data_IF_244755371872
#
_entry.id   IF_244755371872
#
_cell.length_a   1.000
_cell.length_b   1.000
_cell.length_c   1.000
_cell.angle_alpha   90.00
_cell.angle_beta   90.00
_cell.angle_gamma   90.00
#
_symmetry.space_group_name_H-M   'P 1'
#
loop_
_entity.id
_entity.type
_entity.pdbx_description
1 polymer ?
#
# COMPACT_ATOMS: atom_id res chain seq x y z
N UNK A 1 -5.83 -22.41 -12.69
CA UNK A 1 -4.68 -21.41 -12.13
C UNK A 1 -5.52 -21.28 -10.45
N UNK A 2 -4.26 -21.24 -9.84
CA UNK A 2 -5.02 -21.24 -8.26
C UNK A 2 -5.02 -19.27 -7.86
N UNK A 3 -6.35 -19.17 -6.95
CA UNK A 3 -6.73 -18.19 -7.23
C UNK A 3 -5.72 -17.08 -6.38
N UNK A 4 -5.40 -15.63 -6.84
CA UNK A 4 -5.27 -14.49 -6.21
C UNK A 4 -5.31 -14.43 -4.61
N UNK A 5 -4.49 -14.15 -3.92
CA UNK A 5 -4.83 -14.19 -2.27
C UNK A 5 -4.63 -13.40 -1.66
N UNK A 6 -5.33 -12.27 -0.84
CA UNK A 6 -5.24 -11.41 -0.15
C UNK A 6 -4.72 -11.50 0.90
N UNK A 7 -3.21 -11.32 1.42
CA UNK A 7 -2.44 -11.56 2.81
C UNK A 7 -2.15 -10.31 3.72
N UNK A 8 -2.50 -9.04 2.81
CA UNK A 8 -2.88 -7.84 4.15
C UNK A 8 -3.41 -6.92 3.55
N UNK A 9 -4.06 -5.78 4.44
CA UNK A 9 -4.93 -4.83 3.99
C UNK A 9 -4.23 -3.60 4.58
N UNK A 10 -3.93 -2.20 3.99
CA UNK A 10 -3.65 -1.53 5.18
C UNK A 10 -4.58 0.33 4.62
N UNK A 11 -4.89 -0.01 5.53
CA UNK A 11 -5.61 1.53 5.13
C UNK A 11 -4.52 3.03 5.53
N UNK A 12 -5.29 3.63 5.38
CA UNK A 12 -4.94 5.68 5.25
C UNK A 12 -3.40 5.50 4.42
N UNK A 13 -3.63 4.84 3.70
CA UNK A 13 -1.92 5.49 2.99
C UNK A 13 -2.10 6.59 2.02
N UNK A 14 -1.59 7.72 2.59
CA UNK A 14 -1.77 9.08 2.16
C UNK A 14 -0.81 9.04 1.21
N UNK A 15 -0.84 9.55 -0.64
CA UNK A 15 -0.19 10.10 -1.43
C UNK A 15 -0.21 11.66 -1.31
N UNK A 16 0.64 12.46 -1.52
CA UNK A 16 0.43 13.63 -2.01
C UNK A 16 0.56 13.80 -2.94
N UNK A 17 -0.48 14.48 -3.68
CA UNK A 17 -0.85 14.96 -5.28
C UNK A 17 -0.57 16.33 -5.57
N UNK A 18 0.09 17.41 -4.90
CA UNK A 18 0.38 18.53 -4.95
C UNK A 18 0.21 19.59 -3.48
N UNK A 19 0.27 20.50 -3.81
CA UNK A 19 1.04 21.19 -3.07
C UNK A 19 -0.31 21.27 -1.55
N UNK A 20 -1.24 21.45 -1.50
CA UNK A 20 -2.18 21.20 -0.95
C UNK A 20 -3.83 19.91 -0.98
N UNK A 21 -3.26 18.82 -1.75
CA UNK A 21 -3.90 17.92 -2.09
C UNK A 21 -2.63 16.67 -1.83
N UNK A 22 -4.18 15.53 -1.51
CA UNK A 22 -3.23 14.08 -1.17
C UNK A 22 -4.93 12.95 -1.86
N UNK A 23 -4.02 11.99 -2.00
CA UNK A 23 -5.07 10.90 -2.28
C UNK A 23 -4.70 10.12 -1.15
N UNK A 24 -5.76 9.36 -0.95
CA UNK A 24 -6.01 8.60 0.17
C UNK A 24 -6.27 6.92 -0.25
N UNK A 25 -5.28 6.04 -0.14
CA UNK A 25 -5.19 4.75 -0.66
C UNK A 25 -5.80 3.58 0.83
N UNK A 26 -6.58 2.42 0.12
CA UNK A 26 -5.97 1.31 0.74
C UNK A 26 -5.64 0.04 0.06
N UNK A 27 -4.12 0.28 0.27
CA UNK A 27 -3.15 -0.91 0.14
C UNK A 27 -3.45 -2.29 0.06
N UNK A 28 -4.57 -2.92 -0.79
CA UNK A 28 -4.22 -4.26 -0.59
C UNK A 28 -3.34 -5.01 -1.23
N UNK A 29 -2.51 -5.85 -0.37
CA UNK A 29 -1.45 -6.78 -1.18
C UNK A 29 -1.68 -8.06 -0.96
N UNK A 30 -1.39 -8.75 -2.19
CA UNK A 30 -1.62 -10.16 -2.25
C UNK A 30 -0.38 -11.12 -3.23
N UNK A 31 -0.53 -12.04 -3.29
CA UNK A 31 0.66 -13.02 -3.38
C UNK A 31 0.78 -12.61 -5.04
N UNK A 32 0.73 -12.20 -5.28
CA UNK A 32 1.30 -11.58 -6.84
C UNK A 32 1.80 -10.01 -7.51
N UNK A 33 0.78 -9.01 -6.29
CA UNK A 33 0.68 -7.48 -6.53
C UNK A 33 0.69 -7.03 -5.76
N UNK A 34 0.70 -5.83 -5.50
CA UNK A 34 0.67 -4.54 -4.68
C UNK A 34 -0.89 -3.94 -5.07
N UNK A 35 -2.27 -3.65 -4.57
CA UNK A 35 -2.92 -2.77 -5.49
C UNK A 35 -3.43 -1.24 -4.79
N UNK A 36 -3.17 -0.02 -4.85
CA UNK A 36 -4.06 1.00 -4.57
C UNK A 36 -5.34 1.25 -4.73
N UNK A 37 -6.37 0.80 -3.96
CA UNK A 37 -7.28 1.04 -3.67
C UNK A 37 -7.81 2.63 -3.74
N UNK A 38 -8.64 3.33 -4.22
CA UNK A 38 -9.14 4.92 -3.62
C UNK A 38 -9.79 4.24 -2.35
N UNK A 39 -9.25 4.85 -1.50
CA UNK A 39 -9.86 5.09 0.16
C UNK A 39 -11.67 5.82 0.00
N UNK A 40 -12.33 5.14 -0.27
CA UNK A 40 -13.93 5.33 -0.31
C UNK A 40 -14.42 4.59 1.25
N UNK A 41 -15.77 5.60 1.77
CA UNK A 41 -16.41 5.13 2.72
C UNK A 41 -17.25 3.80 1.79
N UNK A 42 -16.94 2.78 1.95
CA UNK A 42 -17.75 1.50 1.75
C UNK A 42 -17.75 0.17 3.16
N UNK A 43 -18.50 -0.84 2.96
CA UNK A 43 -18.60 -2.22 3.18
C UNK A 43 -18.06 -2.96 3.11
N UNK A 44 -16.75 -2.87 2.20
CA UNK A 44 -16.14 -4.53 1.33
C UNK A 44 -14.89 -4.68 2.15
N UNK A 45 -15.27 -6.49 2.45
CA UNK A 45 -14.24 -7.01 3.28
C UNK A 45 -13.24 -6.86 2.15
N UNK A 46 -12.22 -6.13 2.09
CA UNK A 46 -11.09 -6.59 1.21
C UNK A 46 -10.20 -7.86 1.15
N UNK A 47 -10.22 -8.23 1.97
CA UNK A 47 -9.70 -9.22 2.72
C UNK A 47 -10.27 -10.37 1.92
N UNK A 48 -11.49 -10.75 1.72
CA UNK A 48 -12.26 -11.98 0.92
C UNK A 48 -12.25 -11.35 -0.40
N UNK A 49 -12.40 -10.12 -0.61
CA UNK A 49 -12.66 -9.75 -1.90
C UNK A 49 -11.63 -10.13 -3.33
N UNK A 50 -12.37 -10.60 -4.16
CA UNK A 50 -11.63 -10.90 -5.34
C UNK A 50 -10.63 -9.31 -5.79
N UNK A 51 -9.12 -9.83 -5.96
CA UNK A 51 -8.36 -8.55 -5.71
C UNK A 51 -8.26 -7.67 -7.56
N UNK A 52 -9.01 -8.68 -8.65
CA UNK A 52 -9.54 -8.19 -9.81
C UNK A 52 -10.47 -7.15 -9.82
N UNK A 53 -11.82 -7.30 -8.77
CA UNK A 53 -12.72 -6.74 -8.84
C UNK A 53 -12.36 -5.39 -7.93
N UNK A 54 -11.02 -5.30 -7.06
CA UNK A 54 -10.60 -4.73 -6.45
C UNK A 54 -10.50 -3.42 -7.48
N UNK A 55 -9.36 -4.24 -8.27
CA UNK A 55 -8.66 -2.91 -9.42
C UNK A 55 -9.64 -2.51 -10.34
N UNK A 56 -10.73 -3.35 -10.97
CA UNK A 56 -11.79 -2.58 -11.68
C UNK A 56 -12.33 -1.79 -11.06
N UNK A 57 -12.59 -1.81 -9.89
CA UNK A 57 -13.76 -1.02 -8.93
C UNK A 57 -13.59 0.50 -9.34
N UNK A 58 -12.36 1.02 -9.57
CA UNK A 58 -12.56 2.43 -9.76
C UNK A 58 -10.42 2.78 -10.76
N UNK A 59 -11.21 3.81 -11.74
CA UNK A 59 -9.97 3.80 -12.45
C UNK A 59 -8.70 4.44 -12.28
N UNK A 60 -9.41 5.42 -11.04
CA UNK A 60 -7.65 5.31 -10.60
C UNK A 60 -7.10 4.97 -9.21
N UNK A 61 -7.62 3.38 -9.49
CA UNK A 61 -6.66 2.08 -8.86
C UNK A 61 -5.67 1.83 -10.37
N UNK A 62 -4.72 1.69 -8.79
CA UNK A 62 -3.55 0.94 -9.98
C UNK A 62 -2.88 -0.19 -8.91
N UNK A 63 -2.25 -0.87 -9.40
CA UNK A 63 -1.91 -2.41 -9.11
C UNK A 63 -0.21 -2.36 -9.67
N UNK A 64 1.08 -2.65 -8.66
CA UNK A 64 2.40 -2.92 -8.89
C UNK A 64 2.04 -4.41 -9.18
N UNK A 65 3.26 -4.93 -10.10
CA UNK A 65 3.22 -6.67 -9.92
C UNK A 65 4.40 -6.98 -8.55
N UNK A 66 4.74 -7.59 -8.03
CA UNK A 66 5.77 -8.08 -7.01
C UNK A 66 7.29 -8.56 -7.61
N UNK A 67 6.89 -8.68 -9.19
CA UNK A 67 7.92 -8.92 -9.57
C UNK A 67 8.63 -7.64 -10.19
N UNK A 68 8.47 -6.56 -10.40
CA UNK A 68 8.55 -4.95 -10.56
C UNK A 68 8.81 -4.26 -9.00
N UNK A 69 8.43 -5.02 -8.40
CA UNK A 69 8.60 -4.02 -6.50
C UNK A 69 9.93 -4.90 -6.36
N UNK A 70 10.93 -4.24 -6.28
CA UNK A 70 12.24 -3.76 -5.63
C UNK A 70 12.50 -3.98 -4.10
N UNK A 71 11.82 -2.76 -2.82
CA UNK A 71 11.66 -2.58 -1.83
C UNK A 71 10.58 -1.96 -1.59
N UNK A 72 10.27 -2.03 -0.02
CA UNK A 72 9.38 -1.25 0.84
C UNK A 72 10.05 -0.68 1.68
N UNK A 73 10.18 0.28 1.54
CA UNK A 73 11.06 1.22 3.06
C UNK A 73 10.04 1.27 3.94
N UNK A 74 9.77 1.50 5.34
CA UNK A 74 9.09 2.07 6.18
C UNK A 74 9.83 3.15 7.37
N UNK A 75 9.73 3.98 7.26
CA UNK A 75 10.28 5.56 8.09
C UNK A 75 9.25 5.78 9.17
N UNK A 76 10.11 5.36 10.40
CA UNK A 76 9.30 6.35 11.47
C UNK A 76 9.20 7.76 11.81
N UNK A 77 8.07 8.31 11.64
CA UNK A 77 8.55 10.03 11.41
C UNK A 77 9.16 10.14 13.16
N UNK A 78 9.71 11.59 13.15
CA UNK A 78 10.25 11.96 14.35
C UNK A 78 9.46 13.06 14.79
N UNK A 79 9.42 12.99 16.22
CA UNK A 79 8.60 13.44 16.95
C UNK A 79 8.55 15.31 17.15
N UNK A 80 10.75 16.03 16.79
CA UNK A 80 10.86 16.73 17.43
C UNK A 80 10.53 17.89 15.73
N UNK A 81 10.19 17.28 14.86
CA UNK A 81 10.08 17.36 13.93
C UNK A 81 8.82 17.66 13.02
N UNK A 82 7.85 16.87 13.84
CA UNK A 82 6.18 16.69 13.62
C UNK A 82 6.46 15.64 12.15
N UNK A 83 7.42 15.65 11.78
CA UNK A 83 7.24 14.40 10.41
C UNK A 83 6.32 12.95 10.50
N UNK A 84 5.37 13.17 9.57
CA UNK A 84 4.89 11.71 9.89
C UNK A 84 5.24 10.35 9.59
N UNK A 85 4.76 9.23 9.66
CA UNK A 85 5.56 8.13 9.43
C UNK A 85 5.10 7.87 8.07
N UNK A 86 6.12 7.50 7.03
CA UNK A 86 6.42 7.31 5.90
C UNK A 86 6.81 5.55 5.58
N UNK A 87 5.77 5.54 4.30
CA UNK A 87 6.28 4.27 3.11
C UNK A 87 6.70 4.89 1.72
N UNK A 88 7.99 4.18 2.02
CA UNK A 88 8.91 4.34 0.14
C UNK A 88 8.22 3.17 -0.43
N UNK A 89 8.11 2.74 -1.64
CA UNK A 89 7.73 1.71 -2.22
C UNK A 89 8.15 2.15 -3.74
N UNK A 90 9.12 0.84 -3.77
CA UNK A 90 10.39 1.30 -4.87
C UNK A 90 10.27 0.26 -6.10
N UNK A 91 9.98 0.82 -7.35
CA UNK A 91 9.91 -0.17 -8.15
C UNK A 91 11.38 -0.28 -8.92
N UNK A 92 10.91 -1.16 -9.81
CA UNK A 92 12.13 -1.36 -10.82
C UNK A 92 11.91 0.35 -11.98
N UNK A 93 11.77 1.19 -11.96
CA UNK A 93 11.40 1.93 -12.59
C UNK A 93 10.95 3.53 -12.33
N UNK A 94 10.44 3.12 -10.81
CA UNK A 94 9.64 4.60 -10.14
C UNK A 94 9.59 4.47 -8.62
N UNK A 95 9.45 5.55 -7.87
CA UNK A 95 9.68 5.17 -6.50
C UNK A 95 8.42 6.09 -6.13
N UNK A 96 7.45 5.88 -4.70
CA UNK A 96 6.49 6.43 -4.54
C UNK A 96 6.90 6.37 -3.45
N UNK A 97 6.04 7.79 -2.58
CA UNK A 97 6.13 8.18 -1.42
C UNK A 97 4.76 7.95 -0.58
N UNK A 98 4.81 7.67 0.11
CA UNK A 98 2.75 7.36 1.09
C UNK A 98 3.18 8.03 2.49
N UNK A 99 2.15 9.05 3.06
CA UNK A 99 2.01 8.54 4.50
C UNK A 99 1.19 7.73 5.42
N UNK A 100 2.15 7.53 6.11
CA UNK A 100 1.20 5.76 7.25
C UNK A 100 0.85 6.49 8.62
N UNK A 101 0.26 6.05 9.38
CA UNK A 101 -0.86 6.25 10.30
C UNK A 101 0.08 5.48 11.37
N UNK A 102 1.10 4.42 11.13
CA UNK A 102 1.58 3.80 12.44
C UNK A 102 2.82 2.40 12.09
N UNK A 103 4.22 3.29 11.21
CA UNK A 103 5.16 2.64 10.99
C UNK A 103 5.96 0.96 11.59
N UNK A 104 4.97 1.09 12.69
CA UNK A 104 5.79 -0.27 13.68
C UNK A 104 4.58 -1.35 12.79
N UNK A 105 3.35 -1.43 13.14
CA UNK A 105 1.87 -2.29 12.72
C UNK A 105 2.24 -2.39 11.00
N UNK A 106 2.22 -1.34 10.42
CA UNK A 106 2.82 -1.72 9.16
C UNK A 106 3.63 -2.41 8.46
N UNK A 107 5.23 -1.91 9.04
CA UNK A 107 6.03 -2.70 8.73
C UNK A 107 5.91 -4.39 9.31
N UNK A 108 5.21 -4.79 10.35
CA UNK A 108 4.90 -5.71 11.07
C UNK A 108 4.21 -6.60 9.77
N UNK A 109 3.05 -5.81 9.20
CA UNK A 109 1.99 -6.67 8.42
C UNK A 109 2.44 -6.80 7.12
N UNK A 110 3.40 -5.84 6.50
CA UNK A 110 3.67 -6.40 5.42
C UNK A 110 5.41 -7.10 5.50
N UNK A 111 5.82 -7.10 6.17
CA UNK A 111 7.11 -8.06 6.62
C UNK A 111 6.30 -9.46 6.34
N UNK A 112 5.30 -9.71 6.97
CA UNK A 112 4.24 -11.35 7.05
C UNK A 112 3.70 -11.53 5.79
N UNK A 113 3.82 -10.24 5.34
CA UNK A 113 3.17 -10.58 3.54
C UNK A 113 4.18 -11.10 2.35
N UNK A 114 5.04 -10.27 2.77
CA UNK A 114 6.13 -9.78 1.50
C UNK A 114 7.96 -10.18 1.91
N UNK A 115 7.62 -10.50 3.30
CA UNK A 115 8.87 -10.84 3.88
C UNK A 115 10.35 -10.41 3.80
N UNK A 116 11.47 -10.34 2.80
CA UNK A 116 12.41 -9.89 2.56
C UNK A 116 12.48 -8.62 1.56
N UNK A 117 11.13 -8.30 1.20
CA UNK A 117 11.28 -7.15 0.30
C UNK A 117 10.90 -5.66 1.06
N UNK A 118 10.23 -6.07 2.41
CA UNK A 118 10.58 -4.80 3.51
C UNK A 118 10.96 -4.60 4.22
N UNK A 119 12.05 -3.26 4.18
CA UNK A 119 13.18 -3.12 5.47
C UNK A 119 12.38 -1.94 6.48
#
# INVERSE_FOLDING_TARGET
>A
MKPEIVQAVIDKVHQKTGLFSKQTWRLVVTDVRLIFAVQVKNGVDYMRQDPALTLAANPANFAIPLDELQVIEIYKGDFDDNAPDTMVVKTNTDKMTFIISNSYSVSSQLKKALGNKVK
#
